data_IF_002945714254
#
_entry.id   IF_002945714254
#
_cell.length_a   1.000
_cell.length_b   1.000
_cell.length_c   1.000
_cell.angle_alpha   90.00
_cell.angle_beta   90.00
_cell.angle_gamma   90.00
#
_symmetry.space_group_name_H-M   'P 1'
#
loop_
_entity.id
_entity.type
_entity.pdbx_description
1 polymer ?
#
# COMPACT_ATOMS: atom_id res chain seq x y z
N UNK A 1 36.14 8.75 11.37
CA UNK A 1 34.55 7.66 11.52
C UNK A 1 35.18 6.87 12.92
N UNK A 2 34.50 6.99 13.63
CA UNK A 2 34.11 6.99 14.85
C UNK A 2 32.85 5.48 15.01
N UNK A 3 33.38 4.42 15.16
CA UNK A 3 33.05 2.98 15.93
C UNK A 3 32.45 2.83 16.98
N UNK A 4 31.27 2.63 17.27
CA UNK A 4 30.54 2.70 18.67
C UNK A 4 30.20 1.35 18.47
N UNK A 5 30.72 0.76 19.96
CA UNK A 5 30.72 -1.01 19.86
C UNK A 5 29.48 -0.76 21.32
N UNK A 6 29.01 -1.93 21.00
CA UNK A 6 28.09 -2.20 22.01
C UNK A 6 28.55 -3.43 22.47
N UNK A 7 28.58 -3.56 23.89
CA UNK A 7 28.73 -4.85 25.00
C UNK A 7 28.31 -5.98 24.40
N UNK A 8 26.44 -5.87 23.90
CA UNK A 8 25.98 -7.14 23.34
C UNK A 8 25.31 -6.65 21.96
N UNK A 9 26.41 -7.09 21.17
CA UNK A 9 25.69 -6.65 19.76
C UNK A 9 24.85 -7.57 19.29
N UNK A 10 24.74 -8.75 19.50
CA UNK A 10 23.76 -9.80 19.60
C UNK A 10 22.25 -9.29 19.98
N UNK A 11 22.38 -8.22 21.05
CA UNK A 11 21.17 -8.00 22.18
C UNK A 11 20.52 -6.51 21.51
N UNK A 12 21.46 -5.91 20.89
CA UNK A 12 21.91 -4.20 20.27
C UNK A 12 20.03 -3.88 19.19
N UNK A 13 19.97 -4.79 18.62
CA UNK A 13 18.10 -4.35 17.91
C UNK A 13 16.98 -4.54 19.04
N UNK A 14 17.15 -5.81 19.57
CA UNK A 14 16.16 -5.62 20.57
C UNK A 14 16.08 -4.63 21.87
N UNK A 15 17.33 -4.23 22.65
CA UNK A 15 17.46 -3.22 23.49
C UNK A 15 16.87 -2.32 22.49
N UNK A 16 17.13 -1.45 21.28
CA UNK A 16 16.52 -0.88 21.23
C UNK A 16 15.09 -0.10 20.23
N UNK A 17 14.99 -1.70 20.08
CA UNK A 17 13.50 -1.72 20.21
C UNK A 17 12.63 -1.72 21.73
N UNK A 18 13.24 -1.75 22.42
CA UNK A 18 12.21 -1.88 23.96
C UNK A 18 12.77 -0.52 24.48
N UNK A 19 14.03 -0.13 24.24
CA UNK A 19 14.03 1.23 24.59
C UNK A 19 13.35 2.37 24.06
N UNK A 20 12.97 2.31 22.39
CA UNK A 20 12.57 3.57 21.91
C UNK A 20 10.83 3.22 22.33
N UNK A 21 9.99 1.50 22.82
CA UNK A 21 8.73 1.77 22.89
C UNK A 21 8.69 1.96 24.24
N UNK A 22 9.72 2.15 25.32
CA UNK A 22 9.95 2.06 26.90
C UNK A 22 9.37 3.72 26.83
N UNK A 23 10.19 5.19 25.76
CA UNK A 23 10.41 6.15 25.51
C UNK A 23 8.62 6.66 25.18
N UNK A 24 8.18 5.57 23.96
CA UNK A 24 7.45 6.07 23.83
C UNK A 24 5.73 5.94 24.93
N UNK A 25 5.85 4.86 25.64
CA UNK A 25 4.90 4.58 26.93
C UNK A 25 5.25 5.81 27.88
N UNK A 26 6.41 6.10 28.86
CA UNK A 26 6.69 6.80 29.76
C UNK A 26 6.94 8.30 29.26
N UNK A 27 6.77 8.74 28.24
CA UNK A 27 7.44 10.13 27.90
C UNK A 27 6.85 10.74 26.77
N UNK A 28 6.33 9.93 26.44
CA UNK A 28 5.17 10.07 24.75
C UNK A 28 5.90 10.67 24.12
N UNK A 29 7.37 10.63 24.20
CA UNK A 29 8.46 10.98 22.79
C UNK A 29 8.50 9.73 21.59
N UNK A 30 8.46 10.13 20.77
CA UNK A 30 8.89 9.56 19.63
C UNK A 30 10.32 9.49 19.39
N UNK A 31 11.45 8.40 19.49
CA UNK A 31 12.79 8.69 19.13
C UNK A 31 13.23 9.11 17.86
N UNK A 32 12.08 9.08 16.65
CA UNK A 32 12.15 9.05 14.99
C UNK A 32 11.11 9.91 14.79
N UNK A 33 11.04 11.20 14.77
CA UNK A 33 10.10 11.94 14.24
C UNK A 33 9.28 11.46 12.27
N UNK A 34 10.11 10.62 11.84
CA UNK A 34 9.87 10.28 10.93
C UNK A 34 10.83 9.13 10.04
N UNK A 35 10.39 7.93 9.31
CA UNK A 35 11.11 6.96 8.86
C UNK A 35 11.47 7.02 7.13
N UNK A 36 12.18 6.59 6.76
CA UNK A 36 12.42 6.52 5.52
C UNK A 36 11.65 5.11 4.74
N UNK A 37 11.53 4.19 4.00
CA UNK A 37 11.65 3.00 3.48
C UNK A 37 12.55 2.59 2.14
N UNK A 38 13.02 1.52 2.24
CA UNK A 38 14.41 1.08 1.46
C UNK A 38 13.52 1.29 -0.28
N UNK A 39 12.70 1.00 -0.28
CA UNK A 39 11.89 0.53 -1.73
C UNK A 39 10.25 1.10 -1.69
N UNK A 40 10.04 1.47 -2.66
CA UNK A 40 8.52 1.98 -2.69
C UNK A 40 7.44 1.38 -2.81
N UNK A 41 6.53 1.37 -2.58
CA UNK A 41 5.06 1.14 -2.29
C UNK A 41 3.94 1.62 -2.69
N UNK A 42 2.91 0.71 -3.86
CA UNK A 42 2.05 1.00 -4.28
C UNK A 42 0.95 0.31 -4.21
N UNK A 43 -0.28 0.48 -4.66
CA UNK A 43 -1.46 -0.10 -4.66
C UNK A 43 -2.27 -0.26 -6.07
N UNK A 44 -2.56 -1.47 -6.61
CA UNK A 44 -2.98 -0.96 -7.80
C UNK A 44 -4.67 -0.82 -7.73
N UNK A 45 -4.79 0.33 -8.90
CA UNK A 45 -6.17 0.88 -9.17
C UNK A 45 -6.48 1.34 -10.32
N UNK A 46 -7.63 1.61 -10.87
CA UNK A 46 -8.03 1.92 -11.90
C UNK A 46 -8.20 3.48 -11.61
N UNK A 47 -7.53 4.09 -12.75
CA UNK A 47 -7.54 6.07 -12.32
C UNK A 47 -8.26 6.54 -13.46
N UNK A 48 -9.08 7.42 -13.73
CA UNK A 48 -9.60 8.10 -14.52
C UNK A 48 -8.81 9.07 -15.15
N UNK A 49 -9.26 8.60 -16.56
CA UNK A 49 -8.28 8.81 -17.67
C UNK A 49 -7.91 10.15 -18.04
N UNK A 50 -6.81 10.31 -18.27
CA UNK A 50 -5.95 11.64 -18.27
C UNK A 50 -5.41 11.63 -19.89
N UNK A 51 -5.67 12.32 -20.81
CA UNK A 51 -4.71 12.22 -22.07
C UNK A 51 -2.95 12.59 -21.75
N UNK A 52 -3.26 13.32 -20.79
CA UNK A 52 -1.49 13.95 -20.48
C UNK A 52 -1.05 13.05 -19.77
N UNK A 53 -1.70 11.54 -19.27
CA UNK A 53 -0.41 11.15 -18.28
C UNK A 53 -0.68 9.17 -18.54
N UNK A 54 -1.70 9.05 -19.07
CA UNK A 54 -2.27 7.70 -19.95
C UNK A 54 -2.41 7.31 -21.38
N UNK A 55 -1.45 7.84 -22.29
CA UNK A 55 -1.36 7.86 -23.71
C UNK A 55 -1.07 6.66 -23.50
N UNK A 56 -1.63 5.77 -24.42
CA UNK A 56 -0.50 4.10 -24.48
C UNK A 56 -1.05 3.28 -23.51
N UNK A 57 -1.89 3.64 -22.61
CA UNK A 57 -2.15 3.06 -21.25
C UNK A 57 -3.21 1.98 -21.76
N UNK A 58 -3.76 0.73 -20.94
CA UNK A 58 -5.12 0.25 -21.07
C UNK A 58 -5.79 1.05 -20.73
N UNK A 59 -7.22 1.14 -21.60
CA UNK A 59 -8.18 2.38 -20.79
C UNK A 59 -9.80 1.26 -21.15
N UNK A 60 -10.30 1.37 -20.24
CA UNK A 60 -11.95 0.72 -19.76
C UNK A 60 -12.77 1.46 -19.81
N UNK A 61 -14.02 1.91 -20.41
CA UNK A 61 -15.64 2.60 -20.10
C UNK A 61 -15.93 1.83 -18.92
N UNK A 62 -16.12 2.42 -18.25
CA UNK A 62 -16.81 2.19 -16.71
C UNK A 62 -18.71 2.43 -17.08
N UNK A 63 -19.17 1.27 -17.19
CA UNK A 63 -20.84 1.10 -17.88
C UNK A 63 -21.58 2.13 -16.30
N UNK A 64 -20.95 2.28 -15.04
CA UNK A 64 -21.24 2.74 -13.75
C UNK A 64 -21.96 4.40 -14.21
N UNK A 65 -20.24 4.72 -14.81
CA UNK A 65 -20.27 6.33 -14.49
C UNK A 65 -20.32 6.93 -15.75
N UNK A 66 -19.92 5.89 -16.76
CA UNK A 66 -19.72 6.46 -18.38
C UNK A 66 -18.26 7.16 -18.49
N UNK A 67 -17.41 6.82 -17.43
CA UNK A 67 -16.10 7.36 -17.80
C UNK A 67 -15.35 6.64 -17.95
N UNK A 68 -14.23 7.04 -19.14
CA UNK A 68 -12.98 5.68 -18.96
C UNK A 68 -11.93 6.06 -18.45
N UNK A 69 -11.56 4.86 -17.58
CA UNK A 69 -10.56 4.67 -16.75
C UNK A 69 -8.91 3.69 -17.62
N UNK A 70 -8.39 4.33 -16.94
CA UNK A 70 -6.83 3.33 -17.50
C UNK A 70 -6.85 2.51 -16.51
N UNK A 71 -6.35 1.68 -16.81
CA UNK A 71 -6.67 0.31 -15.91
C UNK A 71 -5.01 -0.14 -15.43
N UNK A 72 -5.39 -1.01 -14.16
CA UNK A 72 -3.83 -1.63 -13.83
C UNK A 72 -2.95 -1.09 -13.40
N UNK A 73 -3.59 0.88 -12.99
CA UNK A 73 -2.69 1.81 -12.47
C UNK A 73 -1.88 1.13 -11.20
N UNK A 74 -0.64 2.22 -10.81
CA UNK A 74 -0.03 2.22 -9.59
C UNK A 74 -0.17 3.52 -8.80
N UNK A 75 -1.09 3.13 -8.05
CA UNK A 75 -0.86 4.29 -6.73
C UNK A 75 0.04 4.13 -5.97
N UNK A 76 1.30 5.31 -5.78
CA UNK A 76 2.39 4.93 -4.44
C UNK A 76 2.15 5.44 -3.70
N UNK A 77 1.91 4.96 -2.81
CA UNK A 77 1.80 5.77 -1.18
C UNK A 77 2.87 5.97 -0.49
N UNK A 78 4.15 5.25 -0.85
CA UNK A 78 5.49 5.40 -0.08
C UNK A 78 6.17 5.51 -1.58
N UNK A 79 7.30 6.44 -0.81
CA UNK A 79 8.25 6.43 -2.19
C UNK A 79 9.51 5.98 -1.43
N UNK A 80 10.69 5.56 -1.91
CA UNK A 80 11.63 4.78 -2.00
C UNK A 80 12.52 6.29 -0.95
N UNK A 81 12.86 6.53 0.38
CA UNK A 81 13.55 7.28 0.48
C UNK A 81 13.01 8.64 0.89
N UNK A 82 12.31 8.66 0.91
CA UNK A 82 11.02 9.68 1.34
C UNK A 82 10.72 9.56 2.66
N UNK A 83 10.74 10.60 3.60
CA UNK A 83 10.04 10.46 4.82
C UNK A 83 8.93 10.59 5.28
N UNK A 84 8.66 9.70 5.82
CA UNK A 84 7.10 8.91 6.51
C UNK A 84 7.21 9.31 8.05
N UNK A 85 6.23 10.24 8.11
CA UNK A 85 5.63 10.70 9.88
C UNK A 85 5.19 9.10 10.46
N UNK A 86 5.86 9.20 11.73
CA UNK A 86 5.52 8.35 12.58
C UNK A 86 4.04 7.78 12.54
N UNK A 87 2.83 9.28 12.48
CA UNK A 87 1.29 8.81 12.13
C UNK A 87 1.32 8.20 10.86
N UNK A 88 2.11 8.08 10.11
CA UNK A 88 1.95 7.09 8.63
C UNK A 88 1.61 8.40 7.76
N UNK A 89 1.02 7.78 6.58
CA UNK A 89 0.77 8.41 5.24
C UNK A 89 -0.49 7.64 5.14
N UNK A 90 -1.45 8.87 4.68
CA UNK A 90 -3.10 8.57 4.56
C UNK A 90 -3.57 8.99 3.06
N UNK A 91 -4.10 8.17 2.23
CA UNK A 91 -4.81 8.26 0.71
C UNK A 91 -6.21 8.16 0.51
N UNK A 92 -7.14 8.63 -0.14
CA UNK A 92 -8.27 8.29 0.37
C UNK A 92 -8.45 7.68 -1.17
N UNK A 93 -9.56 6.43 -1.38
CA UNK A 93 -9.70 5.96 -2.50
C UNK A 93 -11.04 5.29 -2.33
N UNK A 94 -11.87 5.03 -3.63
CA UNK A 94 -13.08 5.36 -3.86
C UNK A 94 -13.32 3.60 -4.60
N UNK A 95 -14.11 2.67 -4.20
CA UNK A 95 -14.85 1.55 -5.21
C UNK A 95 -16.34 1.84 -5.48
N UNK A 96 -16.46 1.39 -6.33
CA UNK A 96 -17.93 1.19 -6.96
C UNK A 96 -18.12 -0.47 -7.00
N UNK A 97 -19.67 -0.13 -6.30
CA UNK A 97 -20.20 -1.95 -6.86
C UNK A 97 -21.12 -1.86 -7.39
N UNK A 98 -21.73 -2.50 -7.92
CA UNK A 98 -22.59 -2.95 -8.28
C UNK A 98 -23.39 -3.51 -7.41
N UNK A 99 -25.26 -3.09 -7.34
CA UNK A 99 -26.25 -3.25 -7.19
C UNK A 99 -26.45 -5.41 -6.69
N UNK A 100 -26.46 -5.49 -5.77
CA UNK A 100 -26.68 -7.14 -5.30
C UNK A 100 -25.29 -7.93 -5.22
N UNK A 101 -24.31 -7.00 -5.00
CA UNK A 101 -22.58 -7.28 -4.94
C UNK A 101 -21.90 -6.43 -3.29
N UNK A 102 -23.18 -6.54 -2.94
CA UNK A 102 -22.44 -5.21 -1.84
C UNK A 102 -21.24 -6.10 -0.83
N UNK A 103 -21.54 -7.07 -0.43
CA UNK A 103 -21.02 -7.79 0.20
C UNK A 103 -20.14 -9.10 -0.36
N UNK A 104 -19.51 -8.91 -1.46
CA UNK A 104 -18.98 -9.49 -1.76
C UNK A 104 -17.15 -8.84 -1.33
N UNK A 105 -16.24 -9.36 -1.11
CA UNK A 105 -14.81 -9.19 -0.60
C UNK A 105 -13.70 -8.61 -1.93
N UNK A 106 -13.61 -7.24 -1.59
CA UNK A 106 -13.12 -6.75 -3.00
C UNK A 106 -11.25 -6.67 -2.93
N UNK A 107 -10.96 -7.31 -3.98
CA UNK A 107 -9.59 -7.77 -3.57
C UNK A 107 -8.51 -6.19 -4.57
N UNK A 108 -7.44 -6.06 -3.34
CA UNK A 108 -6.67 -5.22 -3.33
C UNK A 108 -5.11 -5.71 -3.48
N UNK A 109 -3.91 -5.43 -4.67
CA UNK A 109 -3.04 -5.53 -4.51
C UNK A 109 -1.81 -4.82 -4.35
N UNK A 110 -1.22 -5.05 -3.05
CA UNK A 110 -0.10 -4.16 -2.95
C UNK A 110 0.87 -4.76 -3.83
N UNK A 111 1.94 -3.06 -4.51
CA UNK A 111 2.70 -3.91 -5.14
C UNK A 111 4.13 -2.89 -4.77
N UNK A 112 5.29 -3.13 -4.90
CA UNK A 112 6.43 -2.96 -4.74
C UNK A 112 7.25 -2.48 -5.86
N UNK A 113 8.10 -1.71 -5.87
CA UNK A 113 9.30 -1.24 -6.73
C UNK A 113 10.46 -0.62 -6.34
N UNK A 114 11.92 -1.94 -6.61
CA UNK A 114 13.17 -1.30 -6.14
C UNK A 114 14.03 -0.45 -7.15
N UNK A 115 13.19 0.00 -8.19
CA UNK A 115 13.01 1.26 -9.09
C UNK A 115 13.41 2.72 -8.84
N UNK A 116 14.40 3.57 -8.96
CA UNK A 116 14.17 5.01 -8.20
C UNK A 116 13.22 5.55 -8.70
N UNK A 117 12.73 6.72 -7.48
CA UNK A 117 11.59 7.41 -7.74
C UNK A 117 11.15 7.83 -8.96
N UNK A 118 12.22 8.27 -10.05
CA UNK A 118 12.11 8.78 -10.90
C UNK A 118 11.60 8.09 -12.33
N UNK A 119 12.08 6.45 -11.98
CA UNK A 119 11.54 5.21 -13.49
C UNK A 119 10.38 4.40 -12.25
N UNK A 120 9.60 5.06 -11.58
CA UNK A 120 8.72 4.36 -11.05
C UNK A 120 7.61 3.88 -11.85
N UNK A 121 7.27 2.53 -12.29
CA UNK A 121 6.03 2.18 -13.25
C UNK A 121 4.91 2.70 -12.94
N UNK A 122 4.29 3.17 -14.19
CA UNK A 122 2.92 3.89 -13.52
C UNK A 122 1.66 2.80 -14.04
N UNK A 123 1.82 1.62 -14.60
CA UNK A 123 1.17 0.50 -14.77
C UNK A 123 1.74 -0.35 -14.26
N UNK A 124 0.90 -1.51 -13.47
CA UNK A 124 1.44 -2.92 -13.40
C UNK A 124 2.04 -3.97 -13.85
N UNK A 125 1.81 -3.53 -15.09
CA UNK A 125 2.45 -4.60 -16.80
C UNK A 125 3.81 -4.20 -16.99
N UNK A 126 3.90 -3.10 -16.00
CA UNK A 126 5.98 -2.40 -16.84
C UNK A 126 6.57 -3.09 -15.83
N UNK A 127 7.42 -3.77 -16.17
CA UNK A 127 8.77 -4.06 -15.27
C UNK A 127 9.51 -3.21 -14.09
N UNK A 128 9.64 -3.95 -13.27
CA UNK A 128 10.21 -3.25 -12.04
C UNK A 128 8.84 -3.23 -11.05
N UNK A 129 7.50 -3.90 -11.36
CA UNK A 129 6.86 -3.71 -10.43
C UNK A 129 6.71 -5.40 -9.69
N UNK A 130 6.63 -5.54 -8.48
CA UNK A 130 6.71 -7.08 -7.85
C UNK A 130 5.39 -6.88 -6.53
N UNK A 131 4.35 -7.97 -7.39
CA UNK A 131 3.33 -8.06 -6.21
C UNK A 131 3.97 -8.70 -4.82
N UNK A 132 3.69 -7.73 -3.93
CA UNK A 132 3.63 -8.07 -2.08
C UNK A 132 2.47 -9.09 -1.34
N UNK A 133 1.87 -7.80 -1.81
CA UNK A 133 0.55 -9.27 -1.41
C UNK A 133 -1.04 -8.84 -2.06
N UNK A 134 -1.84 -9.55 -1.90
CA UNK A 134 -3.30 -9.10 -2.03
C UNK A 134 -4.25 -9.30 -1.02
N UNK A 135 -4.72 -8.36 -0.26
CA UNK A 135 -6.02 -8.45 0.39
C UNK A 135 -7.29 -8.71 0.10
N UNK A 136 -8.13 -9.04 0.47
CA UNK A 136 -9.71 -9.02 0.45
C UNK A 136 -10.23 -8.52 1.68
N UNK A 137 -10.85 -6.89 1.03
CA UNK A 137 -11.76 -5.92 2.31
C UNK A 137 -13.02 -6.31 1.69
N UNK A 138 -13.80 -7.00 2.91
CA UNK A 138 -14.96 -6.62 2.97
C UNK A 138 -15.73 -4.97 3.61
N UNK A 139 -16.31 -4.69 2.82
CA UNK A 139 -16.95 -3.48 2.89
C UNK A 139 -17.93 -3.22 3.44
N UNK A 140 -18.51 -4.21 4.26
CA UNK A 140 -20.06 -4.33 5.12
C UNK A 140 -19.72 -3.45 6.01
N UNK A 141 -19.05 -3.05 6.63
CA UNK A 141 -18.71 -1.54 7.65
C UNK A 141 -18.54 -0.06 7.26
N UNK A 142 -18.76 -0.04 6.15
CA UNK A 142 -17.94 0.66 5.20
C UNK A 142 -19.38 2.03 4.89
N UNK A 143 -19.45 2.56 4.63
CA UNK A 143 -20.40 4.07 4.31
C UNK A 143 -20.36 3.83 2.70
N UNK A 144 -21.91 3.11 2.35
CA UNK A 144 -22.28 3.06 1.22
C UNK A 144 -22.97 4.20 0.44
N UNK A 145 -22.60 4.87 -0.54
CA UNK A 145 -23.40 6.05 -1.05
C UNK A 145 -24.12 5.51 -2.17
N UNK A 146 -25.64 5.16 -2.07
CA UNK A 146 -26.39 5.10 -3.71
C UNK A 146 -26.33 5.76 -4.24
N UNK A 147 -25.80 5.63 -5.41
CA UNK A 147 -25.58 6.74 -7.08
C UNK A 147 -26.72 6.05 -8.10
N UNK A 148 -27.21 6.77 -8.38
CA UNK A 148 -28.15 6.80 -9.68
C UNK A 148 -29.70 6.37 -9.49
N UNK A 149 -29.74 6.73 -8.50
CA UNK A 149 -31.18 5.77 -7.61
C UNK A 149 -32.66 6.61 -8.29
N UNK A 150 -32.25 7.91 -8.74
CA UNK A 150 -34.08 8.47 -9.34
C UNK A 150 -34.59 7.42 -10.65
N UNK A 151 -35.63 7.17 -10.50
CA UNK A 151 -36.16 6.53 -11.75
C UNK A 151 -35.54 7.66 -13.18
N UNK A 152 -35.79 8.68 -13.79
CA UNK A 152 -35.28 9.43 -14.25
C UNK A 152 -33.50 9.08 -14.37
N UNK A 153 -32.92 8.18 -14.08
CA UNK A 153 -31.05 8.10 -14.04
C UNK A 153 -31.22 7.12 -15.24
N UNK A 154 -30.36 7.65 -16.24
CA UNK A 154 -30.27 6.79 -17.45
C UNK A 154 -29.16 5.88 -17.31
N UNK A 155 -28.24 6.51 -16.32
CA UNK A 155 -27.05 5.72 -15.72
C UNK A 155 -27.53 4.66 -14.26
N UNK A 156 -27.06 3.49 -15.11
CA UNK A 156 -27.51 2.06 -13.49
C UNK A 156 -26.63 2.76 -12.37
N UNK A 157 -27.96 2.28 -11.80
CA UNK A 157 -27.54 3.00 -10.13
C UNK A 157 -26.36 1.62 -9.34
N UNK A 158 -25.66 2.53 -8.48
CA UNK A 158 -24.55 1.35 -8.28
C UNK A 158 -24.43 2.34 -6.90
N UNK A 159 -23.31 1.44 -6.14
CA UNK A 159 -22.52 2.11 -4.35
C UNK A 159 -21.42 2.44 -4.31
N UNK A 160 -21.23 3.58 -4.06
CA UNK A 160 -20.06 4.30 -4.18
C UNK A 160 -19.67 3.99 -2.61
N UNK A 161 -18.54 3.97 -2.34
CA UNK A 161 -17.75 3.83 -0.66
C UNK A 161 -16.63 4.70 -1.09
N UNK A 162 -15.56 5.26 0.02
CA UNK A 162 -15.18 5.54 0.07
C UNK A 162 -14.50 5.48 1.62
N UNK A 163 -13.03 5.08 1.20
CA UNK A 163 -12.06 4.67 2.55
C UNK A 163 -10.73 5.18 2.41
N UNK A 164 -10.02 5.21 3.62
CA UNK A 164 -8.68 5.31 3.49
C UNK A 164 -7.67 4.40 3.58
N UNK A 165 -6.62 4.59 2.66
CA UNK A 165 -5.65 3.55 3.14
C UNK A 165 -4.35 4.27 3.79
N UNK A 166 -4.00 3.77 4.64
CA UNK A 166 -2.99 4.41 5.73
C UNK A 166 -1.88 3.66 5.95
N UNK A 167 -0.91 3.78 5.39
CA UNK A 167 0.29 2.76 5.91
C UNK A 167 1.00 3.56 6.90
N UNK A 168 1.66 2.80 7.65
CA UNK A 168 2.77 3.19 8.99
C UNK A 168 3.91 2.40 8.60
N UNK A 169 4.46 3.08 9.30
CA UNK A 169 5.89 2.48 9.49
C UNK A 169 6.66 2.06 10.99
N UNK A 170 6.73 1.05 11.18
CA UNK A 170 7.30 0.49 12.48
C UNK A 170 8.74 0.63 12.35
N UNK A 171 9.57 0.33 13.55
CA UNK A 171 10.91 -0.10 13.56
C UNK A 171 10.83 -1.27 12.76
N UNK A 172 10.48 -2.33 12.66
CA UNK A 172 11.40 -3.28 11.56
C UNK A 172 9.88 -4.03 11.09
N UNK A 173 8.60 -3.08 10.61
CA UNK A 173 7.52 -3.47 10.07
C UNK A 173 7.01 -2.27 9.39
N UNK A 174 6.20 -2.73 8.28
CA UNK A 174 5.12 -1.77 7.38
C UNK A 174 3.58 -2.01 7.54
N UNK A 175 2.97 -1.80 7.53
CA UNK A 175 1.33 -1.67 7.60
C UNK A 175 0.87 -1.45 7.27
N UNK A 176 0.00 -1.75 7.08
CA UNK A 176 -1.49 -1.13 5.76
C UNK A 176 -2.81 -1.58 6.71
N UNK A 177 -3.28 -0.49 6.56
CA UNK A 177 -4.56 -0.14 7.59
C UNK A 177 -5.83 0.38 6.46
N UNK A 178 -6.85 0.14 6.65
CA UNK A 178 -7.75 0.39 5.93
C UNK A 178 -8.71 1.12 7.01
N UNK A 179 -9.23 2.35 6.66
CA UNK A 179 -9.89 3.21 7.52
C UNK A 179 -11.25 3.67 7.03
N UNK A 180 -12.28 4.12 7.77
CA UNK A 180 -13.63 4.94 7.07
C UNK A 180 -14.15 5.39 8.59
N UNK A 181 -14.42 6.86 7.72
CA UNK A 181 -15.02 8.08 8.74
C UNK A 181 -14.33 7.23 10.38
N UNK A 182 -13.06 7.60 10.49
CA UNK A 182 -11.77 7.59 11.06
C UNK A 182 -11.83 6.39 12.51
N UNK A 183 -12.38 4.79 11.97
CA UNK A 183 -12.61 3.60 12.00
C UNK A 183 -11.63 2.97 11.45
N UNK A 184 -10.36 2.30 12.04
CA UNK A 184 -10.29 1.17 11.24
C UNK A 184 -10.73 -0.06 10.88
N UNK A 185 -11.04 -0.35 9.68
CA UNK A 185 -11.74 -1.24 8.89
C UNK A 185 -10.66 -2.60 9.76
N UNK A 186 -10.98 -3.71 10.39
CA UNK A 186 -10.63 -4.85 10.63
C UNK A 186 -10.74 -5.78 9.38
N UNK A 187 -10.08 -6.01 8.82
CA UNK A 187 -10.66 -7.61 7.98
C UNK A 187 -10.87 -8.81 8.93
N UNK A 188 -11.93 -9.02 9.08
CA UNK A 188 -12.54 -10.17 9.60
C UNK A 188 -11.70 -11.87 10.05
N UNK A 189 -10.66 -12.01 9.17
CA UNK A 189 -10.11 -12.87 8.87
C UNK A 189 -8.73 -12.53 8.37
N UNK A 190 -7.64 -11.69 8.56
CA UNK A 190 -6.39 -11.49 7.83
C UNK A 190 -5.69 -10.32 9.50
N UNK A 191 -5.17 -10.54 9.76
CA UNK A 191 -4.15 -9.94 11.12
C UNK A 191 -3.78 -8.85 10.39
N UNK A 192 -2.95 -7.47 10.92
CA UNK A 192 -2.49 -6.52 10.17
C UNK A 192 -1.43 -6.91 9.70
N UNK A 193 -1.69 -6.69 8.32
CA UNK A 193 -0.65 -6.90 7.42
C UNK A 193 0.68 -6.83 7.66
N UNK A 194 1.72 -7.10 8.33
CA UNK A 194 3.21 -6.78 8.75
C UNK A 194 3.94 -7.59 6.92
N UNK A 195 4.47 -6.51 6.38
CA UNK A 195 5.45 -6.81 5.18
C UNK A 195 6.38 -8.08 5.68
N UNK A 196 6.69 -9.24 5.55
CA UNK A 196 7.57 -10.09 6.06
C UNK A 196 8.95 -9.96 5.03
N UNK A 197 9.63 -9.28 5.39
CA UNK A 197 10.69 -8.85 4.46
C UNK A 197 11.51 -10.35 4.19
N UNK A 198 10.98 -10.59 3.08
CA UNK A 198 12.00 -12.18 2.72
C UNK A 198 13.88 -11.41 2.25
N UNK A 199 14.80 -12.38 2.95
CA UNK A 199 15.96 -11.64 2.78
C UNK A 199 16.16 -12.00 0.77
N UNK A 200 16.55 -11.06 0.22
CA UNK A 200 17.04 -11.27 -1.10
C UNK A 200 17.37 -12.14 -1.16
N UNK A 201 17.62 -13.13 -1.92
CA UNK A 201 18.12 -14.60 -2.85
C UNK A 201 19.32 -14.27 -3.19
N UNK A 202 20.64 -14.16 -2.56
CA UNK A 202 21.47 -13.86 -3.06
C UNK A 202 21.78 -14.15 -4.51
N UNK A 203 21.53 -13.56 -5.67
CA UNK A 203 22.08 -13.75 -7.05
C UNK A 203 23.56 -14.74 -6.65
N UNK A 204 23.14 -15.92 -7.23
CA UNK A 204 23.65 -17.12 -7.17
C UNK A 204 25.49 -16.65 -7.45
N UNK A 205 26.66 -16.58 -6.78
CA UNK A 205 27.94 -16.66 -6.87
C UNK A 205 28.53 -18.23 -7.04
N UNK A 206 27.57 -18.23 -8.28
CA UNK A 206 28.06 -19.93 -8.92
C UNK A 206 28.83 -20.21 -10.46
N UNK A 207 30.01 -19.52 -10.36
CA UNK A 207 30.84 -19.49 -11.56
C UNK A 207 32.19 -19.33 -11.12
N UNK A 208 32.36 -20.04 -10.44
CA UNK A 208 34.32 -20.02 -10.03
C UNK A 208 34.44 -21.47 -9.42
N UNK A 209 35.42 -22.23 -10.01
CA UNK A 209 35.54 -23.55 -9.98
C UNK A 209 35.22 -24.67 -11.03
N UNK A 210 35.83 -24.94 -12.65
CA UNK A 210 35.64 -25.65 -13.09
C UNK A 210 37.00 -25.62 -13.93
N UNK A 211 38.29 -25.68 -13.91
CA UNK A 211 39.14 -25.46 -14.83
C UNK A 211 40.92 -26.13 -14.18
N UNK A 212 39.95 -27.98 -13.91
CA UNK A 212 41.32 -28.65 -13.75
C UNK A 212 41.17 -30.03 -14.19
#
# INVERSE_FOLDING_TARGET
MQILVADEPQLVVVHGLVLDRTQQIKRRVVTFGSRCAPVSYGIICDKIYNPSKHVGEPVRLDPRDNETYAVDQIDWLVIQGCPIPHTGITKPFQLKMDLGRENEPWKVHIVMSTLPPENLPRNARQKGTQLVCSLDISTDNVDKKLKNRHWYSTKRAFWRTTFDVKVVVGPADLAFQLWSRDKRIRSGNHEPIAVKWMPSRELDEGNLSRDL
#
